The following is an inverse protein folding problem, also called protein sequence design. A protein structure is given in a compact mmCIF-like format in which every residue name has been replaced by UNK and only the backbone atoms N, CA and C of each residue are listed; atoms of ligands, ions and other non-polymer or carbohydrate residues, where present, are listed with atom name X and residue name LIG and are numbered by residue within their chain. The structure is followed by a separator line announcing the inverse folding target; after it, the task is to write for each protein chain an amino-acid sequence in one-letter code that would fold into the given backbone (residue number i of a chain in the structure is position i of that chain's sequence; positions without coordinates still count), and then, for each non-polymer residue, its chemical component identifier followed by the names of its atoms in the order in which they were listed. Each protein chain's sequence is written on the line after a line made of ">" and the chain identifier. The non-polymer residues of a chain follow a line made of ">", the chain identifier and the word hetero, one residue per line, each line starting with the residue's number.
data_IF_318510822062
#
_entry.id   IF_318510822062
#
_cell.length_a   1.000
_cell.length_b   1.000
_cell.length_c   1.000
_cell.angle_alpha   90.00
_cell.angle_beta   90.00
_cell.angle_gamma   90.00
#
_symmetry.space_group_name_H-M   'P 1'
#
loop_
_entity.id
_entity.type
_entity.pdbx_description
1 polymer ?
#
# COMPACT_ATOMS: atom_id res chain seq x y z
N UNK A 1 32.33 -15.79 -2.44
CA UNK A 1 31.32 -16.45 -1.39
C UNK A 1 29.81 -15.54 -1.23
N UNK A 2 29.63 -14.58 -2.55
CA UNK A 2 28.69 -13.35 -2.22
C UNK A 2 27.35 -13.81 -3.34
N UNK A 3 28.17 -14.39 -4.20
CA UNK A 3 27.36 -14.93 -5.53
C UNK A 3 26.34 -16.52 -5.12
N UNK A 4 26.78 -17.21 -4.49
CA UNK A 4 25.61 -18.38 -4.45
C UNK A 4 24.15 -17.81 -3.88
N UNK A 5 23.82 -16.93 -3.48
CA UNK A 5 22.43 -16.39 -2.56
C UNK A 5 21.49 -16.34 -3.60
N UNK A 6 21.91 -15.35 -5.25
CA UNK A 6 21.22 -15.08 -6.06
C UNK A 6 20.86 -16.40 -6.94
N UNK A 7 21.51 -17.09 -7.39
CA UNK A 7 21.43 -17.98 -8.45
C UNK A 7 20.36 -19.11 -7.80
N UNK A 8 20.20 -19.51 -6.07
CA UNK A 8 18.91 -20.23 -5.95
C UNK A 8 17.39 -19.32 -6.12
N UNK A 9 17.27 -18.39 -6.21
CA UNK A 9 16.25 -17.61 -6.35
C UNK A 9 15.21 -17.53 -7.35
N UNK A 10 16.43 -17.71 -8.53
CA UNK A 10 15.81 -17.47 -10.11
C UNK A 10 14.70 -18.86 -10.32
N UNK A 11 15.42 -20.35 -10.00
CA UNK A 11 14.68 -20.98 -10.30
C UNK A 11 13.58 -21.32 -9.49
N UNK A 12 12.45 -20.80 -8.87
CA UNK A 12 11.78 -21.00 -7.94
C UNK A 12 10.60 -19.71 -8.39
N UNK A 13 10.76 -18.81 -9.09
CA UNK A 13 9.60 -18.32 -9.90
C UNK A 13 8.82 -18.81 -11.02
N UNK A 14 9.15 -19.70 -11.20
CA UNK A 14 8.01 -20.54 -12.12
C UNK A 14 6.85 -21.08 -11.45
N UNK A 15 6.96 -21.32 -10.64
CA UNK A 15 5.71 -22.15 -9.58
C UNK A 15 4.83 -21.13 -8.96
N UNK A 16 5.53 -20.37 -8.31
CA UNK A 16 4.04 -19.35 -7.67
C UNK A 16 3.75 -18.12 -8.30
N UNK A 17 2.28 -18.43 -8.27
CA UNK A 17 1.67 -17.29 -8.45
C UNK A 17 1.75 -15.64 -7.94
N UNK A 18 1.94 -15.93 -7.01
CA UNK A 18 2.93 -14.49 -6.29
C UNK A 18 3.75 -13.63 -6.68
N UNK A 19 3.93 -12.97 -5.96
CA UNK A 19 5.65 -11.72 -6.06
C UNK A 19 6.62 -12.79 -4.47
N UNK A 20 6.13 -13.64 -4.33
CA UNK A 20 6.79 -14.03 -2.96
C UNK A 20 7.67 -15.53 -3.50
N UNK A 21 8.58 -16.08 -3.59
CA UNK A 21 9.22 -17.07 -3.57
C UNK A 21 8.48 -17.94 -2.35
N UNK A 22 8.75 -19.47 -2.46
CA UNK A 22 8.29 -20.39 -1.69
C UNK A 22 8.98 -19.99 -0.13
N UNK A 23 10.64 -19.61 -0.55
CA UNK A 23 11.32 -19.87 0.62
C UNK A 23 11.23 -18.43 1.23
N UNK A 24 10.47 -16.99 0.84
CA UNK A 24 10.16 -15.82 1.53
C UNK A 24 8.69 -15.89 2.10
N UNK A 25 8.06 -16.90 1.42
CA UNK A 25 6.94 -17.57 2.47
C UNK A 25 7.36 -18.24 3.50
N UNK A 26 7.45 -18.93 3.13
CA UNK A 26 8.31 -20.04 4.19
C UNK A 26 8.87 -19.20 5.92
N UNK A 27 9.75 -17.84 5.05
CA UNK A 27 10.37 -17.25 6.48
C UNK A 27 8.98 -16.09 7.13
N UNK A 28 8.54 -15.26 6.24
CA UNK A 28 7.22 -14.92 6.87
C UNK A 28 6.01 -15.83 7.42
N UNK A 29 5.41 -17.27 7.09
CA UNK A 29 5.07 -18.11 8.08
C UNK A 29 5.61 -18.25 9.72
N UNK A 30 6.81 -18.54 9.33
CA UNK A 30 7.38 -18.81 10.71
C UNK A 30 7.54 -17.69 11.61
N UNK A 31 8.31 -16.57 10.83
CA UNK A 31 8.22 -15.59 11.63
C UNK A 31 6.41 -14.81 12.17
N UNK A 32 5.43 -15.05 11.53
CA UNK A 32 3.99 -15.04 12.05
C UNK A 32 4.04 -15.75 13.05
N UNK A 33 4.21 -17.30 13.61
CA UNK A 33 4.22 -18.23 14.82
C UNK A 33 5.10 -17.33 15.99
N UNK A 34 5.92 -16.45 15.69
CA UNK A 34 6.73 -15.54 16.74
C UNK A 34 8.02 -16.22 17.25
N UNK A 35 8.41 -17.28 16.15
CA UNK A 35 10.05 -17.34 15.55
C UNK A 35 10.69 -16.03 15.45
N UNK A 36 12.16 -16.27 16.46
CA UNK A 36 13.28 -15.09 15.80
C UNK A 36 13.88 -16.02 14.83
N UNK A 37 14.37 -14.80 13.71
CA UNK A 37 15.64 -15.13 13.08
C UNK A 37 16.09 -16.41 12.88
N UNK A 38 17.03 -16.41 14.10
CA UNK A 38 17.85 -17.38 14.47
C UNK A 38 17.14 -18.66 14.23
N UNK A 39 16.04 -18.84 15.29
CA UNK A 39 15.12 -19.96 15.08
C UNK A 39 15.16 -20.47 13.42
N UNK A 40 14.42 -19.60 12.74
CA UNK A 40 14.09 -19.78 12.05
C UNK A 40 14.84 -20.24 10.99
N UNK A 41 16.26 -20.04 11.20
CA UNK A 41 17.50 -19.80 10.12
C UNK A 41 18.06 -21.26 10.22
N UNK A 42 17.48 -21.69 11.50
CA UNK A 42 18.03 -23.07 11.90
C UNK A 42 17.01 -24.21 11.73
N UNK A 43 15.76 -24.21 11.76
CA UNK A 43 14.79 -24.57 11.18
C UNK A 43 14.90 -25.20 9.32
N UNK A 44 15.47 -23.89 8.84
CA UNK A 44 15.70 -23.78 7.10
C UNK A 44 17.00 -24.17 6.78
N UNK A 45 17.80 -24.76 7.79
CA UNK A 45 18.95 -24.82 7.32
C UNK A 45 19.79 -24.00 6.86
N UNK A 46 19.76 -22.41 6.96
CA UNK A 46 20.35 -21.48 6.77
C UNK A 46 20.77 -20.55 7.79
N UNK A 47 21.37 -19.38 7.50
CA UNK A 47 22.03 -18.11 8.48
C UNK A 47 21.14 -17.13 8.84
N UNK A 48 21.22 -17.03 9.89
CA UNK A 48 20.23 -15.76 10.72
C UNK A 48 20.35 -13.92 9.59
N UNK A 49 21.62 -13.85 9.11
CA UNK A 49 21.84 -13.05 7.84
C UNK A 49 20.98 -13.22 6.53
N UNK A 50 20.61 -14.52 6.25
CA UNK A 50 20.06 -14.40 5.03
C UNK A 50 18.56 -14.70 5.43
N UNK A 51 18.44 -14.76 6.45
CA UNK A 51 16.39 -15.10 6.79
C UNK A 51 16.50 -13.88 6.97
N UNK A 52 17.37 -12.94 7.82
CA UNK A 52 17.07 -10.99 7.63
C UNK A 52 16.81 -10.56 6.30
N UNK A 53 17.22 -10.86 5.34
CA UNK A 53 17.46 -10.32 3.91
C UNK A 53 16.23 -10.81 3.28
N UNK A 54 15.85 -12.06 3.40
CA UNK A 54 14.66 -12.51 2.80
C UNK A 54 13.83 -11.87 3.41
N UNK A 55 13.52 -11.65 4.74
CA UNK A 55 12.57 -11.19 5.18
C UNK A 55 12.02 -9.79 4.76
N UNK A 56 13.42 -9.02 4.80
CA UNK A 56 13.26 -7.66 4.00
C UNK A 56 12.67 -7.79 2.73
N UNK A 57 13.33 -8.39 2.11
CA UNK A 57 12.66 -8.48 0.60
C UNK A 57 11.34 -9.07 0.49
N UNK A 58 10.61 -9.93 1.07
CA UNK A 58 9.71 -10.36 0.67
C UNK A 58 8.21 -9.48 1.39
N UNK A 59 8.78 -8.75 2.44
CA UNK A 59 8.05 -7.63 2.90
C UNK A 59 8.09 -6.52 1.99
N UNK A 60 8.94 -6.06 1.62
CA UNK A 60 9.06 -5.18 0.30
C UNK A 60 8.18 -5.67 -0.79
N UNK A 61 8.41 -6.93 -1.53
CA UNK A 61 7.25 -7.24 -2.35
C UNK A 61 5.85 -7.20 -1.83
N UNK A 62 5.88 -7.72 -0.36
CA UNK A 62 4.30 -6.78 0.00
C UNK A 62 3.90 -5.50 -0.40
N UNK A 63 4.34 -4.99 0.39
CA UNK A 63 4.36 -3.49 0.33
C UNK A 63 4.44 -2.82 -1.31
N UNK A 64 5.03 -3.57 -2.56
CA UNK A 64 5.06 -3.04 -3.70
C UNK A 64 3.53 -3.70 -4.39
N UNK A 65 3.18 -5.30 -4.02
CA UNK A 65 2.16 -5.99 -4.23
C UNK A 65 0.60 -4.62 -3.81
N UNK A 66 0.52 -4.33 -2.32
CA UNK A 66 -0.44 -3.27 -1.71
C UNK A 66 -0.10 -1.95 -2.43
N UNK A 67 0.89 -1.03 -2.87
CA UNK A 67 0.73 -0.26 -3.74
C UNK A 67 0.07 -0.21 -5.08
N UNK A 68 0.56 -1.78 -5.69
CA UNK A 68 -0.04 -2.12 -6.81
C UNK A 68 -1.45 -2.21 -6.93
N UNK A 69 -2.10 -2.55 -6.46
CA UNK A 69 -3.06 -3.20 -5.98
C UNK A 69 -4.09 -1.88 -5.89
N UNK A 70 -3.86 -0.73 -4.91
CA UNK A 70 -4.33 0.59 -4.45
C UNK A 70 -4.19 1.14 -5.98
N UNK A 71 -2.71 1.46 -6.49
CA UNK A 71 -3.06 2.51 -7.65
C UNK A 71 -4.16 1.95 -8.57
N UNK A 72 -3.97 0.45 -8.93
CA UNK A 72 -4.90 -0.03 -9.96
C UNK A 72 -6.47 0.17 -9.63
N UNK A 73 -6.90 0.05 -8.40
CA UNK A 73 -8.61 0.19 -7.60
C UNK A 73 -8.37 1.73 -8.20
N UNK A 74 -7.28 2.99 -7.84
CA UNK A 74 -7.54 3.83 -8.43
C UNK A 74 -7.70 4.48 -9.93
N UNK A 75 -7.12 3.65 -10.63
CA UNK A 75 -6.82 3.75 -11.72
C UNK A 75 -8.71 3.50 -12.12
N UNK A 76 -9.11 2.40 -11.90
CA UNK A 76 -10.62 1.70 -12.54
C UNK A 76 -11.75 2.26 -11.48
N UNK A 77 -11.35 3.11 -10.42
CA UNK A 77 -12.60 4.10 -9.67
C UNK A 77 -13.32 5.20 -10.93
N UNK A 78 -14.65 4.86 -10.52
CA UNK A 78 -15.38 5.94 -11.46
C UNK A 78 -15.57 7.25 -10.94
N UNK A 79 -15.09 7.35 -10.03
CA UNK A 79 -14.84 9.00 -9.09
C UNK A 79 -13.42 9.20 -8.89
N UNK A 80 -12.44 10.29 -9.52
CA UNK A 80 -11.39 10.77 -9.26
C UNK A 80 -11.43 12.07 -10.01
N UNK A 81 -10.69 12.39 -8.56
CA UNK A 81 -10.38 13.93 -8.39
C UNK A 81 -8.50 14.39 -8.11
N UNK A 82 -8.55 15.29 -8.62
CA UNK A 82 -6.82 15.98 -7.86
C UNK A 82 -7.29 16.85 -7.17
N UNK A 83 -7.38 17.04 -5.56
CA UNK A 83 -6.97 18.18 -5.09
C UNK A 83 -5.71 19.30 -4.66
N UNK A 84 -6.40 20.14 -5.41
CA UNK A 84 -4.92 21.46 -5.75
C UNK A 84 -4.22 21.21 -4.11
N UNK A 85 -2.88 21.93 -4.13
CA UNK A 85 -2.46 22.50 -2.75
C UNK A 85 -2.72 23.60 -2.92
N UNK A 86 -3.19 23.64 -1.41
CA UNK A 86 -3.80 25.40 -0.88
C UNK A 86 -5.05 25.36 -0.61
N UNK A 87 -5.95 24.19 -1.22
CA UNK A 87 -7.52 23.59 -0.72
C UNK A 87 -7.62 23.62 0.86
N UNK A 88 -8.42 24.36 1.47
CA UNK A 88 -9.01 24.02 3.08
C UNK A 88 -9.77 22.33 2.82
N UNK A 89 -8.83 21.69 3.88
CA UNK A 89 -9.24 20.24 4.14
C UNK A 89 -11.03 20.00 3.97
N UNK A 90 -11.49 21.08 4.87
CA UNK A 90 -12.21 21.07 5.15
C UNK A 90 -13.76 21.06 3.75
N UNK A 91 -12.93 21.54 2.55
CA UNK A 91 -13.66 21.75 1.91
C UNK A 91 -13.70 20.76 0.52
N UNK A 92 -12.31 19.73 1.02
CA UNK A 92 -12.82 18.74 0.50
C UNK A 92 -13.89 17.16 0.22
N UNK A 93 -14.69 17.36 1.38
CA UNK A 93 -15.54 16.43 1.25
C UNK A 93 -16.58 16.77 0.16
N UNK A 94 -17.26 17.90 0.71
CA UNK A 94 -18.33 18.74 -0.43
C UNK A 94 -17.67 18.33 -1.77
N UNK A 95 -16.52 18.40 -2.29
CA UNK A 95 -15.96 18.37 -3.47
C UNK A 95 -16.41 16.68 -3.67
N UNK A 96 -16.30 15.62 -3.07
CA UNK A 96 -16.05 14.33 -3.40
C UNK A 96 -17.60 14.06 -3.27
N UNK A 97 -18.43 14.28 -2.75
CA UNK A 97 -19.93 13.85 -2.39
C UNK A 97 -20.31 14.61 -4.26
N UNK A 98 -19.99 15.61 -4.23
CA UNK A 98 -20.81 16.63 -5.46
C UNK A 98 -19.95 15.40 -6.78
N UNK A 99 -19.06 14.61 -6.74
CA UNK A 99 -18.46 13.95 -7.59
C UNK A 99 -19.09 12.81 -7.64
N UNK A 100 -19.18 12.16 -6.25
CA UNK A 100 -19.70 11.06 -5.98
C UNK A 100 -21.37 10.92 -6.43
N UNK A 101 -22.25 11.91 -6.31
CA UNK A 101 -23.47 12.20 -6.70
C UNK A 101 -23.64 12.36 -8.17
N UNK A 102 -22.78 12.71 -8.90
CA UNK A 102 -22.98 13.01 -10.22
C UNK A 102 -22.58 11.25 -11.26
N UNK A 103 -22.36 10.58 -10.30
CA UNK A 103 -21.86 9.26 -10.80
C UNK A 103 -22.63 8.16 -9.87
N UNK A 104 -23.82 8.75 -9.29
CA UNK A 104 -24.78 7.54 -8.22
C UNK A 104 -24.05 7.06 -7.58
N UNK A 105 -23.09 6.99 -7.07
CA UNK A 105 -22.33 6.51 -5.75
C UNK A 105 -22.31 7.10 -4.86
N UNK A 106 -23.06 6.19 -3.58
CA UNK A 106 -23.17 6.43 -2.46
C UNK A 106 -21.64 5.96 -1.48
N UNK A 107 -21.35 7.21 -0.75
CA UNK A 107 -20.08 6.79 0.09
C UNK A 107 -20.51 6.33 1.13
N UNK A 108 -19.53 5.58 1.96
CA UNK A 108 -19.60 4.65 3.12
C UNK A 108 -19.90 5.25 4.48
N UNK A 109 -18.85 6.64 4.02
CA UNK A 109 -18.14 7.58 5.09
C UNK A 109 -18.63 8.87 4.88
N UNK A 110 -18.42 9.17 6.46
CA UNK A 110 -19.12 10.45 6.53
C UNK A 110 -18.00 11.81 6.31
N UNK A 111 -18.48 13.18 6.03
CA UNK A 111 -17.32 14.31 5.89
C UNK A 111 -16.37 14.46 7.07
N UNK A 112 -16.35 14.21 7.83
CA UNK A 112 -15.23 13.73 9.24
C UNK A 112 -14.37 12.88 9.03
N UNK A 113 -15.04 11.67 8.92
CA UNK A 113 -14.16 10.70 8.04
C UNK A 113 -13.47 10.54 7.05
N UNK A 114 -13.53 11.74 6.10
CA UNK A 114 -13.15 11.81 4.85
C UNK A 114 -11.81 12.57 5.54
N UNK A 115 -12.07 13.64 6.43
CA UNK A 115 -10.86 14.62 7.04
C UNK A 115 -9.72 13.81 7.58
N UNK A 116 -10.33 12.96 8.79
CA UNK A 116 -9.48 11.89 9.39
C UNK A 116 -8.28 10.84 8.16
N UNK A 117 -9.40 10.50 7.74
CA UNK A 117 -8.62 9.56 6.31
C UNK A 117 -7.68 10.58 5.76
N UNK A 118 -8.07 11.70 5.16
CA UNK A 118 -7.09 12.61 4.69
C UNK A 118 -5.71 12.70 5.42
N UNK A 119 -5.74 13.50 6.60
CA UNK A 119 -5.08 13.72 7.96
C UNK A 119 -3.94 12.44 8.33
N UNK A 120 -4.68 10.98 7.98
CA UNK A 120 -4.12 9.56 8.50
C UNK A 120 -3.40 9.09 7.50
N UNK A 121 -3.70 9.08 6.02
CA UNK A 121 -2.82 8.57 5.15
C UNK A 121 -1.86 9.76 4.08
N UNK A 122 -1.98 10.82 4.48
CA UNK A 122 -1.11 11.59 3.52
C UNK A 122 -0.95 12.96 4.91
N UNK A 123 -0.50 12.79 6.06
CA UNK A 123 0.06 13.29 7.11
C UNK A 123 0.74 14.35 6.47
N UNK A 124 1.93 14.58 6.00
CA UNK A 124 2.93 15.13 5.38
C UNK A 124 2.36 16.22 4.25
N UNK A 125 1.40 15.81 3.90
CA UNK A 125 0.79 16.68 2.63
C UNK A 125 -0.22 17.44 3.31
N UNK A 126 -0.60 17.34 4.80
CA UNK A 126 -1.58 18.40 5.37
C UNK A 126 -0.92 19.44 6.88
N UNK A 127 -1.33 20.54 6.22
CA UNK A 127 -0.40 21.31 7.60
C UNK A 127 -1.57 22.40 8.21
N UNK A 128 -1.81 22.07 9.61
CA UNK A 128 -3.34 22.33 9.82
C UNK A 128 -4.05 21.83 9.54
N UNK A 129 -5.11 23.00 8.55
CA UNK A 129 -6.00 22.60 7.93
C UNK A 129 -5.95 22.96 6.14
N UNK A 130 -4.78 22.91 6.32
CA UNK A 130 -4.41 23.30 4.61
C UNK A 130 -3.21 22.32 3.77
N UNK A 131 -3.94 21.83 2.94
CA UNK A 131 -3.50 20.35 1.67
C UNK A 131 -2.30 21.49 1.12
N UNK A 132 -0.97 20.97 1.29
CA UNK A 132 0.38 21.32 0.98
C UNK A 132 0.66 20.92 -0.18
N UNK A 133 0.41 19.36 -0.64
CA UNK A 133 0.34 18.94 -1.97
C UNK A 133 -0.39 18.34 -2.48
N UNK A 134 -0.81 18.31 -3.72
CA UNK A 134 -1.67 17.71 -4.98
C UNK A 134 -1.78 16.25 -4.14
N UNK A 135 -3.45 16.31 -3.64
CA UNK A 135 -3.74 14.62 -3.62
C UNK A 135 -4.71 14.29 -4.35
N UNK A 136 -4.47 12.91 -4.92
CA UNK A 136 -5.22 12.03 -5.53
C UNK A 136 -6.55 11.74 -4.92
N UNK A 137 -7.88 11.83 -5.10
CA UNK A 137 -8.86 10.82 -4.65
C UNK A 137 -9.51 9.97 -4.86
N UNK A 138 -9.91 9.36 -5.00
CA UNK A 138 -11.04 8.61 -5.39
C UNK A 138 -12.05 7.63 -4.51
N UNK A 139 -13.20 7.44 -5.54
CA UNK A 139 -14.37 6.41 -5.21
C UNK A 139 -14.72 5.63 -5.81
N UNK A 140 -14.38 4.36 -5.50
CA UNK A 140 -14.78 2.92 -5.87
C UNK A 140 -16.35 2.49 -6.35
N UNK A 141 -16.59 1.94 -6.86
CA UNK A 141 -18.30 1.36 -7.57
C UNK A 141 -18.93 1.37 -6.33
N UNK A 142 -18.10 0.50 -5.06
CA UNK A 142 -18.99 0.35 -3.57
C UNK A 142 -19.05 1.61 -2.74
N UNK A 143 -18.31 2.63 -3.19
CA UNK A 143 -18.56 3.79 -2.22
C UNK A 143 -17.17 3.78 -1.46
N UNK A 144 -16.39 3.19 -1.52
CA UNK A 144 -14.77 2.84 -0.41
C UNK A 144 -14.10 4.41 -1.14
N UNK A 145 -13.51 5.26 -0.03
CA UNK A 145 -12.89 6.70 -0.19
C UNK A 145 -11.49 6.33 -0.25
N UNK A 146 -10.41 6.87 -0.82
CA UNK A 146 -9.05 6.39 -1.11
C UNK A 146 -8.96 7.29 -1.75
N UNK A 147 -7.53 7.77 -0.99
CA UNK A 147 -6.56 9.06 -0.97
C UNK A 147 -5.03 8.91 -0.97
N UNK A 148 -4.36 9.48 -1.83
CA UNK A 148 -2.87 9.34 -1.72
C UNK A 148 -2.15 10.87 -2.21
N UNK A 149 -1.12 11.35 -1.77
CA UNK A 149 -0.40 12.11 -2.42
C UNK A 149 -0.24 11.95 -4.11
N UNK A 150 -0.05 13.07 -4.68
CA UNK A 150 0.09 12.59 -6.19
C UNK A 150 1.53 12.31 -6.52
N UNK A 151 1.65 12.00 -7.73
CA UNK A 151 2.86 11.56 -7.78
C UNK A 151 3.79 12.91 -8.53
N UNK A 152 5.07 13.14 -8.28
CA UNK A 152 5.67 14.49 -8.83
C UNK A 152 5.96 14.00 -10.13
N UNK A 153 5.55 15.53 -10.49
CA UNK A 153 5.65 15.44 -11.81
C UNK A 153 7.08 15.68 -12.32
#
# INVERSE_FOLDING_TARGET
>A
MARRADEDEEGEQGTNPSLLTNRQASVLRLRRKGMSQQEVAEQLGTTRSNVSILEKRALQNVAKARATLKEWTMIQAPVSLTIPAGTDVFDVPYLIFSEANKARIKLDIGSVDIVVQIKNKTPEALKKRVIRRDLEVAVTEDGLFLVQEAAPK
#
